data_IF_855656903000
#
_entry.id   IF_855656903000
#
_cell.length_a   1.000
_cell.length_b   1.000
_cell.length_c   1.000
_cell.angle_alpha   90.00
_cell.angle_beta   90.00
_cell.angle_gamma   90.00
#
_symmetry.space_group_name_H-M   'P 1'
#
loop_
_entity.id
_entity.type
_entity.pdbx_description
1 polymer ?
#
# COMPACT_ATOMS: atom_id res chain seq x y z
N UNK A 1 9.53 -2.21 -23.78
CA UNK A 1 10.94 -2.23 -23.49
C UNK A 1 11.25 -0.77 -22.75
N UNK A 2 10.80 0.21 -23.48
CA UNK A 2 10.36 1.78 -22.99
C UNK A 2 9.95 1.82 -21.70
N UNK A 3 8.67 1.56 -21.70
CA UNK A 3 7.76 1.04 -19.84
C UNK A 3 8.45 1.05 -18.83
N UNK A 4 8.74 -0.53 -19.20
CA UNK A 4 9.26 -1.14 -18.37
C UNK A 4 10.87 -0.76 -17.62
N UNK A 5 11.57 0.35 -18.61
CA UNK A 5 12.86 1.23 -18.32
C UNK A 5 12.31 2.69 -17.51
N UNK A 6 11.13 2.71 -18.33
CA UNK A 6 10.66 4.11 -17.35
C UNK A 6 10.55 3.88 -15.68
N UNK A 7 9.45 2.67 -15.58
CA UNK A 7 8.96 1.72 -14.27
C UNK A 7 10.05 1.97 -13.58
N UNK A 8 11.58 1.06 -13.61
CA UNK A 8 12.50 1.06 -13.56
C UNK A 8 13.16 2.46 -12.76
N UNK A 9 13.08 3.61 -13.15
CA UNK A 9 13.44 4.93 -12.84
C UNK A 9 12.78 5.35 -12.26
N UNK A 10 11.29 5.36 -11.82
CA UNK A 10 10.50 5.88 -11.24
C UNK A 10 9.49 5.16 -10.62
N UNK A 11 10.29 4.41 -9.08
CA UNK A 11 9.82 3.55 -8.73
C UNK A 11 9.12 4.08 -7.42
N UNK A 12 8.82 5.58 -7.19
CA UNK A 12 7.86 6.03 -6.21
C UNK A 12 6.28 5.85 -6.31
N UNK A 13 5.82 5.09 -7.57
CA UNK A 13 4.83 5.23 -7.81
C UNK A 13 3.94 5.70 -8.39
N UNK A 14 2.62 5.62 -8.97
CA UNK A 14 1.53 6.07 -9.86
C UNK A 14 0.41 6.31 -8.74
N UNK A 15 -0.22 7.80 -8.55
CA UNK A 15 -1.04 7.97 -7.99
C UNK A 15 -2.52 7.79 -8.78
N UNK A 16 -4.00 7.49 -8.40
CA UNK A 16 -5.13 7.51 -9.27
C UNK A 16 -5.28 8.52 -10.37
N UNK A 17 -4.70 9.51 -10.23
CA UNK A 17 -5.07 10.65 -11.93
C UNK A 17 -3.81 9.94 -12.61
N UNK A 18 -2.54 9.79 -12.20
CA UNK A 18 -1.33 9.42 -12.86
C UNK A 18 -1.93 8.09 -14.02
N UNK A 19 -2.42 6.88 -12.96
CA UNK A 19 -2.67 5.96 -13.41
C UNK A 19 -4.06 6.04 -14.63
N UNK A 20 -4.65 6.93 -14.26
CA UNK A 20 -5.71 7.17 -15.10
C UNK A 20 -5.48 7.58 -16.27
N UNK A 21 -4.53 8.59 -16.39
CA UNK A 21 -3.65 9.78 -17.93
C UNK A 21 -3.09 8.74 -18.39
N UNK A 22 -2.16 7.72 -17.74
CA UNK A 22 -1.15 6.65 -18.23
C UNK A 22 -1.89 5.76 -19.43
N UNK A 23 -2.90 4.72 -18.69
CA UNK A 23 -3.81 4.04 -19.10
C UNK A 23 -4.82 4.37 -20.59
N UNK A 24 -5.26 5.91 -20.16
CA UNK A 24 -5.88 6.58 -21.25
C UNK A 24 -4.89 6.83 -22.75
N UNK A 25 -3.31 6.74 -22.69
CA UNK A 25 -2.71 6.66 -23.80
C UNK A 25 -3.03 5.45 -24.46
N UNK A 26 -3.57 4.95 -24.21
CA UNK A 26 -4.00 3.26 -24.86
C UNK A 26 -5.20 3.34 -25.13
N UNK A 27 -5.93 2.80 -26.74
CA UNK A 27 -7.17 3.10 -27.28
C UNK A 27 -7.97 2.01 -26.89
N UNK A 28 -7.07 0.56 -27.06
CA UNK A 28 -7.19 -0.68 -27.29
C UNK A 28 -7.49 -1.49 -25.81
N UNK A 29 -8.93 -2.25 -25.15
CA UNK A 29 -8.32 -2.89 -23.89
C UNK A 29 -7.13 -3.82 -23.73
N UNK A 30 -7.00 -4.70 -24.64
CA UNK A 30 -5.68 -5.11 -25.01
C UNK A 30 -4.68 -5.16 -24.69
N UNK A 31 -4.07 -3.42 -25.07
CA UNK A 31 -3.05 -2.76 -24.84
C UNK A 31 -2.84 -2.24 -23.26
N UNK A 32 -4.42 -1.57 -23.09
CA UNK A 32 -4.30 -1.61 -21.64
C UNK A 32 -4.08 -2.61 -20.90
N UNK A 33 -4.33 -3.68 -20.65
CA UNK A 33 -3.92 -5.32 -19.61
C UNK A 33 -2.56 -5.65 -19.89
N UNK A 34 -1.93 -4.95 -21.11
CA UNK A 34 -0.56 -5.87 -20.87
C UNK A 34 0.18 -4.10 -20.35
N UNK A 35 -0.02 -3.19 -20.29
CA UNK A 35 0.36 -1.60 -19.30
C UNK A 35 0.12 -2.26 -17.91
N UNK A 36 -1.28 -2.33 -17.36
CA UNK A 36 -1.72 -2.82 -16.12
C UNK A 36 -1.06 -3.98 -15.98
N UNK A 37 -0.62 -5.39 -16.43
CA UNK A 37 0.20 -6.17 -15.97
C UNK A 37 1.78 -5.86 -15.52
N UNK A 38 2.06 -4.75 -15.81
CA UNK A 38 4.05 -4.25 -15.91
C UNK A 38 3.38 -3.33 -14.84
N UNK A 39 2.80 -2.48 -14.79
CA UNK A 39 2.65 -1.49 -14.03
C UNK A 39 1.75 -1.54 -12.99
N UNK A 40 1.37 -2.61 -12.71
CA UNK A 40 0.25 -2.68 -11.41
C UNK A 40 1.27 -2.83 -10.59
N UNK A 41 2.58 -3.45 -10.45
CA UNK A 41 3.38 -3.33 -8.97
C UNK A 41 3.64 -1.85 -8.36
N UNK A 42 4.13 -0.40 -9.64
CA UNK A 42 3.80 0.71 -8.95
C UNK A 42 2.66 1.78 -8.96
N UNK A 43 1.67 1.09 -9.19
CA UNK A 43 0.02 1.98 -9.15
C UNK A 43 0.18 1.61 -7.90
N UNK A 44 -0.18 3.12 -6.68
CA UNK A 44 -0.19 2.67 -5.51
C UNK A 44 -1.72 2.65 -4.96
N UNK A 45 -2.34 3.48 -5.86
CA UNK A 45 -3.83 2.89 -5.35
C UNK A 45 -4.71 3.66 -6.31
N UNK A 46 -6.00 2.94 -7.41
CA UNK A 46 -6.67 3.75 -8.25
C UNK A 46 -8.05 3.97 -7.57
N UNK A 47 -8.45 5.22 -7.73
CA UNK A 47 -9.58 5.34 -6.93
C UNK A 47 -10.88 4.94 -7.53
N UNK A 48 -12.29 4.60 -7.09
CA UNK A 48 -13.33 4.76 -8.15
C UNK A 48 -13.57 5.62 -9.32
N UNK A 49 -13.29 6.77 -8.40
CA UNK A 49 -13.28 7.49 -10.26
C UNK A 49 -12.70 7.96 -10.93
N UNK A 50 -11.18 6.98 -10.80
CA UNK A 50 -10.40 6.98 -11.85
C UNK A 50 -10.81 5.61 -12.32
N UNK A 51 -11.33 4.74 -11.76
CA UNK A 51 -11.70 3.19 -12.40
C UNK A 51 -13.13 3.79 -13.21
N UNK A 52 -13.87 4.31 -12.71
CA UNK A 52 -14.75 5.19 -13.80
C UNK A 52 -15.00 5.78 -15.01
N UNK A 53 -14.01 7.11 -14.68
CA UNK A 53 -13.05 7.56 -16.18
C UNK A 53 -12.10 6.73 -17.01
N UNK A 54 -11.92 5.32 -16.18
CA UNK A 54 -11.19 4.24 -17.60
C UNK A 54 -12.18 3.59 -18.04
N UNK A 55 -13.67 3.40 -17.58
CA UNK A 55 -14.49 2.17 -17.97
C UNK A 55 -15.10 3.19 -18.99
N UNK A 56 -15.63 4.87 -18.80
CA UNK A 56 -16.23 5.71 -19.62
C UNK A 56 -15.52 5.67 -21.07
N UNK A 57 -14.45 5.37 -21.04
CA UNK A 57 -13.26 5.27 -22.73
C UNK A 57 -14.09 4.42 -23.28
N UNK A 58 -14.88 3.28 -23.31
CA UNK A 58 -15.22 1.85 -23.58
C UNK A 58 -16.95 2.60 -24.44
N UNK A 59 -16.86 2.28 -25.13
CA UNK A 59 -18.33 1.91 -25.81
C UNK A 59 -19.31 1.00 -25.45
N UNK A 60 -19.03 -0.49 -25.69
CA UNK A 60 -19.04 -1.25 -25.37
C UNK A 60 -19.24 -1.92 -24.49
N UNK A 61 -19.93 -2.78 -23.19
CA UNK A 61 -20.22 -3.07 -22.10
C UNK A 61 -18.84 -4.34 -22.22
N UNK A 62 -18.98 -5.13 -22.90
CA UNK A 62 -17.85 -6.50 -22.70
C UNK A 62 -16.86 -5.53 -23.02
N UNK A 63 -16.15 -4.78 -23.18
CA UNK A 63 -14.90 -3.83 -22.88
C UNK A 63 -14.60 -3.48 -21.58
N UNK A 64 -16.03 -2.69 -21.09
CA UNK A 64 -15.59 -2.56 -19.65
C UNK A 64 -16.24 -3.37 -19.01
N UNK A 65 -16.50 -4.47 -18.87
CA UNK A 65 -16.33 -6.01 -17.66
C UNK A 65 -15.15 -6.41 -17.81
N UNK A 66 -14.57 -6.78 -19.16
CA UNK A 66 -13.21 -7.21 -19.28
C UNK A 66 -12.00 -6.33 -18.67
N UNK A 67 -12.48 -4.72 -18.77
CA UNK A 67 -11.13 -3.86 -18.03
C UNK A 67 -11.26 -3.67 -16.70
N UNK A 68 -12.97 -3.57 -16.16
CA UNK A 68 -13.00 -4.15 -14.69
C UNK A 68 -12.48 -4.96 -14.21
N UNK A 69 -12.47 -6.42 -14.85
CA UNK A 69 -11.50 -7.32 -14.03
C UNK A 69 -10.22 -6.99 -14.08
N UNK A 70 -9.45 -6.07 -14.93
CA UNK A 70 -8.21 -5.84 -14.76
C UNK A 70 -7.84 -5.05 -14.16
N UNK A 71 -8.58 -4.06 -13.29
CA UNK A 71 -8.50 -2.84 -12.83
C UNK A 71 -9.37 -2.76 -11.16
N UNK A 72 -10.15 -3.59 -10.86
CA UNK A 72 -10.53 -3.78 -9.68
C UNK A 72 -9.81 -3.65 -8.73
N UNK A 73 -9.17 -4.31 -8.71
CA UNK A 73 -7.79 -4.92 -7.65
C UNK A 73 -6.66 -4.16 -7.38
N UNK A 74 -6.72 -2.97 -8.37
CA UNK A 74 -5.95 -1.83 -8.18
C UNK A 74 -6.85 -0.76 -7.21
N UNK A 75 -8.38 -0.91 -6.30
CA UNK A 75 -8.79 -0.33 -5.87
C UNK A 75 -8.21 -0.48 -4.51
N UNK A 76 -8.61 0.89 -3.50
CA UNK A 76 -8.20 0.50 -2.26
C UNK A 76 -9.38 -0.03 -1.28
N UNK A 77 -9.71 -1.00 -0.36
CA UNK A 77 -11.06 -1.49 0.31
C UNK A 77 -11.77 -0.60 0.77
N UNK A 78 -11.72 0.15 1.28
CA UNK A 78 -12.74 1.45 1.75
C UNK A 78 -13.32 2.28 0.46
N UNK A 79 -12.79 2.96 -0.16
CA UNK A 79 -13.14 3.64 -1.59
C UNK A 79 -14.03 3.10 -2.17
N UNK A 80 -13.84 1.64 -2.46
CA UNK A 80 -14.56 0.59 -3.48
C UNK A 80 -15.71 -0.06 -2.71
N UNK A 81 -15.76 0.09 -1.54
CA UNK A 81 -16.85 -0.35 -0.42
C UNK A 81 -18.17 0.55 -0.20
N UNK A 82 -17.59 1.80 -0.69
CA UNK A 82 -18.06 3.19 -0.52
C UNK A 82 -19.13 3.53 -2.22
N UNK A 83 -18.19 3.48 -2.98
CA UNK A 83 -18.67 4.30 -3.93
C UNK A 83 -18.68 2.44 -5.19
N UNK A 84 -19.25 1.61 -4.94
CA UNK A 84 -19.31 0.79 -5.91
C UNK A 84 -20.31 0.74 -6.62
N UNK A 85 -21.11 1.56 -6.65
CA UNK A 85 -22.98 1.83 -6.94
C UNK A 85 -22.47 2.66 -8.56
N UNK A 86 -21.48 3.53 -8.37
CA UNK A 86 -21.16 4.35 -9.84
C UNK A 86 -20.29 3.24 -10.48
N UNK A 87 -19.48 2.09 -10.31
CA UNK A 87 -19.30 1.32 -10.95
C UNK A 87 -20.46 0.61 -11.87
N UNK A 88 -21.30 0.39 -11.19
CA UNK A 88 -22.38 -0.73 -11.51
C UNK A 88 -23.75 0.25 -12.61
N UNK A 89 -23.43 1.63 -12.30
CA UNK A 89 -24.32 2.58 -12.80
C UNK A 89 -23.82 3.04 -14.05
N UNK A 90 -22.72 2.68 -14.90
CA UNK A 90 -21.80 2.41 -16.15
C UNK A 90 -22.99 1.75 -17.33
N UNK A 91 -23.56 0.60 -16.50
CA UNK A 91 -24.00 -0.25 -17.16
C UNK A 91 -25.64 -0.15 -17.24
N UNK A 92 -26.33 -0.12 -18.28
CA UNK A 92 -27.36 0.23 -18.88
C UNK A 92 -27.91 -0.71 -18.79
N UNK A 93 -27.69 -2.27 -19.21
CA UNK A 93 -28.29 -3.58 -18.77
C UNK A 93 -28.45 -4.36 -17.57
N UNK A 94 -29.31 -5.12 -16.87
CA UNK A 94 -29.60 -5.83 -15.81
C UNK A 94 -28.57 -6.67 -15.76
N UNK A 95 -28.25 -7.25 -16.60
CA UNK A 95 -27.37 -8.87 -17.25
C UNK A 95 -25.73 -8.41 -16.87
N UNK A 96 -25.23 -6.89 -17.58
CA UNK A 96 -23.79 -6.50 -17.44
C UNK A 96 -23.65 -6.02 -16.03
N UNK A 97 -24.86 -5.13 -15.15
CA UNK A 97 -24.66 -5.09 -14.07
C UNK A 97 -24.76 -5.87 -13.41
N UNK A 98 -25.35 -7.02 -13.52
CA UNK A 98 -24.91 -8.20 -12.52
C UNK A 98 -23.71 -8.95 -12.78
N UNK A 99 -22.86 -8.90 -13.68
CA UNK A 99 -21.91 -9.12 -13.95
C UNK A 99 -20.80 -8.14 -13.22
N UNK A 100 -20.81 -7.28 -13.32
CA UNK A 100 -20.08 -6.02 -12.41
C UNK A 100 -20.26 -6.08 -11.32
N UNK A 101 -21.08 -6.51 -10.88
CA UNK A 101 -21.52 -6.32 -9.11
C UNK A 101 -20.96 -7.70 -8.66
N UNK A 102 -20.48 -9.14 -9.71
CA UNK A 102 -19.81 -10.22 -9.20
C UNK A 102 -17.84 -9.93 -9.33
N UNK A 103 -17.88 -9.18 -10.24
CA UNK A 103 -16.26 -8.92 -10.09
C UNK A 103 -16.14 -7.75 -9.32
N UNK A 104 -16.74 -7.05 -8.82
CA UNK A 104 -16.19 -6.35 -7.49
C UNK A 104 -16.67 -7.40 -6.26
N UNK A 105 -17.87 -7.77 -5.97
CA UNK A 105 -17.43 -8.77 -5.11
C UNK A 105 -16.44 -9.99 -5.15
N UNK A 106 -15.85 -10.27 -5.48
CA UNK A 106 -14.94 -11.43 -5.46
C UNK A 106 -13.33 -10.61 -6.23
N UNK A 107 -13.77 -9.33 -5.91
CA UNK A 107 -12.16 -8.59 -6.07
C UNK A 107 -11.76 -8.89 -4.81
N UNK A 108 -9.97 -8.75 -4.85
CA UNK A 108 -9.70 -8.14 -3.80
C UNK A 108 -8.56 -7.22 -3.60
N UNK A 109 -9.39 -6.38 -3.30
CA UNK A 109 -8.75 -4.47 -3.24
C UNK A 109 -7.48 -4.76 -2.60
N UNK A 110 -6.37 -3.51 -2.67
CA UNK A 110 -5.53 -3.08 -2.12
C UNK A 110 -5.97 -2.80 -0.42
N UNK A 111 -4.91 -2.67 0.35
CA UNK A 111 -4.68 -2.25 1.58
C UNK A 111 -4.75 -0.36 1.11
N UNK A 112 -5.09 0.00 2.44
CA UNK A 112 -5.73 1.57 2.48
C UNK A 112 -4.23 2.23 2.59
N UNK A 113 -3.55 1.63 3.85
CA UNK A 113 -1.87 2.04 3.78
C UNK A 113 -1.16 1.68 3.32
N UNK A 114 -0.76 -0.05 2.97
CA UNK A 114 0.28 -0.44 2.34
C UNK A 114 0.00 -0.70 0.73
N UNK A 115 -0.84 -0.44 0.13
CA UNK A 115 -1.07 -0.47 -1.36
C UNK A 115 -0.10 -1.90 -1.74
N UNK A 116 0.32 -2.10 -2.36
CA UNK A 116 0.92 -3.11 -3.36
C UNK A 116 1.99 -3.79 -2.14
N UNK A 117 1.35 -5.08 -1.81
CA UNK A 117 2.67 -6.12 -0.82
C UNK A 117 3.57 -6.90 -1.97
N UNK A 118 4.03 -6.61 -2.23
CA UNK A 118 5.09 -7.43 -4.08
C UNK A 118 5.95 -8.24 -3.62
N UNK A 119 6.66 -7.64 -2.44
CA UNK A 119 8.09 -8.02 -1.96
C UNK A 119 8.05 -9.62 -1.94
N UNK A 120 8.93 -10.73 -2.35
CA UNK A 120 8.79 -12.30 -1.66
C UNK A 120 8.82 -12.17 0.00
N UNK A 121 10.08 -11.73 0.39
CA UNK A 121 10.06 -11.50 1.67
C UNK A 121 10.33 -9.89 1.97
N UNK A 122 9.56 -9.53 3.05
CA UNK A 122 9.89 -8.36 3.49
C UNK A 122 9.39 -7.76 4.80
N UNK A 123 9.49 -6.72 5.43
CA UNK A 123 8.91 -6.00 6.68
C UNK A 123 8.16 -5.33 7.02
N UNK A 124 7.22 -5.06 7.47
CA UNK A 124 6.49 -4.01 7.84
C UNK A 124 7.14 -3.62 8.94
N UNK A 125 7.21 -2.05 8.97
CA UNK A 125 7.66 -1.06 9.98
C UNK A 125 6.58 -0.31 10.36
N UNK A 126 6.15 -0.48 11.39
CA UNK A 126 5.08 -0.03 12.19
C UNK A 126 5.42 1.52 12.90
N UNK A 127 4.77 2.56 13.18
CA UNK A 127 4.92 3.73 13.87
C UNK A 127 4.36 3.39 15.14
N UNK A 128 4.91 3.45 16.16
CA UNK A 128 4.47 3.35 17.62
C UNK A 128 4.21 4.75 18.64
N UNK A 129 4.80 5.40 17.89
CA UNK A 129 5.06 6.68 18.71
C UNK A 129 3.72 7.72 19.34
N UNK A 130 3.98 8.04 20.21
CA UNK A 130 2.86 9.02 20.92
C UNK A 130 1.56 9.35 20.06
N UNK A 131 2.33 10.68 19.03
CA UNK A 131 1.44 10.90 18.12
C UNK A 131 0.33 9.66 17.26
N UNK A 132 0.43 8.56 17.54
CA UNK A 132 -0.27 7.56 16.69
C UNK A 132 -1.59 7.07 17.62
N UNK A 133 -1.39 8.00 19.22
CA UNK A 133 -2.70 7.97 19.67
C UNK A 133 -3.76 9.38 19.20
N UNK A 134 -3.49 9.75 18.55
CA UNK A 134 -4.63 10.60 17.74
C UNK A 134 -5.63 10.32 17.09
N UNK A 135 -6.83 10.83 17.86
CA UNK A 135 -7.64 10.13 16.45
C UNK A 135 -7.84 11.18 15.37
N UNK A 136 -8.88 10.66 14.50
CA UNK A 136 -9.41 11.25 13.28
C UNK A 136 -10.79 10.08 12.91
N UNK A 137 -11.75 10.79 12.21
CA UNK A 137 -12.92 10.33 11.78
C UNK A 137 -12.14 9.94 10.26
N UNK A 138 -12.54 8.68 10.27
CA UNK A 138 -12.40 7.95 8.79
C UNK A 138 -13.99 8.08 7.44
N UNK A 139 -13.57 8.02 6.38
CA UNK A 139 -14.32 7.98 5.34
C UNK A 139 -15.58 7.24 5.87
N UNK A 140 -15.88 5.90 6.45
CA UNK A 140 -16.78 5.61 6.98
C UNK A 140 -17.91 6.36 8.52
N UNK A 141 -17.00 7.34 8.99
CA UNK A 141 -17.69 7.98 9.70
C UNK A 141 -17.29 7.95 11.00
N UNK A 142 -16.53 6.20 11.22
CA UNK A 142 -16.22 5.88 12.33
C UNK A 142 -14.99 6.26 13.00
N UNK A 143 -14.40 6.96 13.97
CA UNK A 143 -13.39 7.15 14.70
C UNK A 143 -12.52 6.51 15.01
N UNK A 144 -11.03 6.26 15.08
CA UNK A 144 -10.38 5.67 15.26
C UNK A 144 -9.40 6.34 15.82
N UNK A 145 -8.32 5.47 16.62
CA UNK A 145 -6.84 6.25 16.82
C UNK A 145 -6.24 5.80 15.53
N UNK A 146 -5.00 6.90 15.58
CA UNK A 146 -3.95 6.32 13.93
C UNK A 146 -4.00 4.79 14.33
N UNK A 147 -3.59 4.24 15.06
CA UNK A 147 -2.61 3.30 15.35
C UNK A 147 -3.54 2.35 14.93
N UNK A 148 -4.89 2.08 15.69
CA UNK A 148 -5.79 1.31 15.76
C UNK A 148 -6.38 1.04 13.91
N UNK A 149 -6.08 2.64 13.02
CA UNK A 149 -6.26 2.33 12.06
C UNK A 149 -5.62 1.39 11.39
N UNK A 150 -4.49 1.70 11.73
CA UNK A 150 -3.26 1.17 10.98
C UNK A 150 -3.33 -0.43 11.63
N UNK A 151 -3.71 -0.74 13.06
CA UNK A 151 -4.04 -2.41 13.63
C UNK A 151 -5.00 -3.20 12.31
N UNK A 152 -6.21 -2.48 12.34
CA UNK A 152 -7.62 -3.03 11.29
C UNK A 152 -6.77 -2.88 9.95
N UNK A 153 -5.91 -2.25 9.35
CA UNK A 153 -5.55 -2.26 7.74
C UNK A 153 -3.79 -3.63 7.64
N UNK A 154 -3.36 -3.42 8.90
CA UNK A 154 -2.48 -4.68 8.72
C UNK A 154 -3.10 -6.39 9.03
N UNK A 155 -4.29 -6.19 9.60
CA UNK A 155 -5.04 -7.66 9.85
C UNK A 155 -5.62 -7.62 8.27
N UNK A 156 -6.32 -6.49 7.39
CA UNK A 156 -6.46 -7.12 6.36
C UNK A 156 -5.46 -7.28 4.87
N UNK A 157 -4.27 -6.55 5.35
CA UNK A 157 -3.14 -7.12 4.69
C UNK A 157 -2.58 -8.38 4.70
N UNK A 158 -2.37 -8.80 5.80
CA UNK A 158 -2.43 -10.25 6.38
C UNK A 158 -3.58 -11.23 5.82
N UNK A 159 -4.41 -10.68 5.81
CA UNK A 159 -5.64 -11.53 5.98
C UNK A 159 -5.96 -12.02 4.04
N UNK A 160 -5.85 -11.09 3.04
CA UNK A 160 -6.65 -11.03 2.02
C UNK A 160 -5.27 -10.72 0.95
N UNK A 161 -3.89 -9.77 1.10
CA UNK A 161 -3.30 -9.54 0.07
C UNK A 161 -1.46 -10.39 0.28
N UNK A 162 -1.07 -10.65 1.13
CA UNK A 162 -0.20 -11.47 1.66
C UNK A 162 -0.05 -12.74 1.18
N UNK A 163 0.41 -13.20 0.05
CA UNK A 163 0.36 -14.62 -0.36
C UNK A 163 1.25 -15.53 0.70
N UNK A 164 0.54 -16.84 0.32
CA UNK A 164 1.26 -17.69 1.14
C UNK A 164 2.52 -18.27 0.35
N UNK A 165 3.27 -17.69 -0.46
CA UNK A 165 4.50 -18.04 -1.18
C UNK A 165 5.20 -17.56 -0.64
N UNK A 166 5.15 -16.01 0.25
CA UNK A 166 5.45 -14.60 0.70
C UNK A 166 6.15 -15.13 2.29
N UNK A 167 7.34 -14.21 2.49
CA UNK A 167 7.64 -14.45 4.13
C UNK A 167 7.79 -12.97 4.65
N UNK A 168 6.96 -12.88 5.90
CA UNK A 168 7.02 -11.30 6.38
C UNK A 168 7.58 -11.41 7.99
N UNK A 169 7.81 -10.08 8.40
CA UNK A 169 7.94 -9.71 9.72
C UNK A 169 7.38 -8.30 9.85
N UNK A 170 7.03 -8.20 11.01
CA UNK A 170 5.99 -7.01 11.82
C UNK A 170 7.19 -6.34 12.69
N UNK A 171 7.50 -4.95 12.60
CA UNK A 171 8.20 -4.39 13.44
C UNK A 171 7.65 -2.99 14.12
N UNK A 172 7.67 -3.07 15.16
CA UNK A 172 7.22 -1.72 15.87
C UNK A 172 8.16 -1.10 16.17
N UNK A 173 8.46 0.28 15.93
CA UNK A 173 9.05 1.05 16.69
C UNK A 173 8.89 2.60 17.68
N UNK A 174 9.06 3.17 18.50
CA UNK A 174 9.51 4.37 18.77
C UNK A 174 10.32 5.04 19.47
N UNK A 175 10.95 4.66 20.99
CA UNK A 175 12.24 5.35 21.22
C UNK A 175 13.07 3.94 20.89
N UNK A 176 12.60 2.66 21.13
CA UNK A 176 13.20 1.29 20.87
C UNK A 176 12.27 0.71 19.36
N UNK A 177 13.15 -0.04 18.21
CA UNK A 177 12.50 -1.34 17.65
C UNK A 177 11.88 -2.70 17.88
N UNK A 178 10.84 -3.14 18.37
CA UNK A 178 10.66 -4.43 18.73
C UNK A 178 10.14 -5.37 17.13
N UNK A 179 10.95 -6.11 16.67
CA UNK A 179 10.21 -7.34 16.07
C UNK A 179 9.22 -8.53 16.62
N UNK A 180 8.44 -9.03 16.01
CA UNK A 180 7.41 -9.83 15.99
C UNK A 180 8.54 -10.98 16.35
N UNK A 181 8.98 -11.57 15.08
CA UNK A 181 10.04 -12.60 15.01
C UNK A 181 11.44 -12.48 15.07
N UNK A 182 12.22 -13.02 14.97
CA UNK A 182 13.81 -12.82 14.94
C UNK A 182 14.36 -13.01 13.35
N UNK A 183 13.54 -12.72 12.33
CA UNK A 183 13.56 -12.34 10.84
C UNK A 183 12.26 -12.48 10.54
N UNK A 184 12.41 -12.92 8.96
CA UNK A 184 10.75 -13.22 7.88
C UNK A 184 10.77 -14.65 8.34
N UNK A 185 9.69 -14.88 8.25
CA UNK A 185 8.67 -16.19 8.46
C UNK A 185 7.84 -16.21 7.44
N UNK A 186 7.51 -17.42 6.95
CA UNK A 186 6.49 -17.54 5.94
C UNK A 186 4.71 -17.54 6.08
N UNK A 187 4.01 -17.17 5.32
CA UNK A 187 2.61 -16.57 5.76
C UNK A 187 1.58 -17.86 5.59
N UNK A 188 2.41 -18.26 6.76
CA UNK A 188 1.00 -19.48 7.21
C UNK A 188 -0.25 -19.02 7.84
N UNK A 189 -1.20 -19.73 7.77
CA UNK A 189 -2.16 -19.41 8.81
C UNK A 189 -2.06 -18.90 10.05
N UNK A 190 -0.60 -19.79 11.32
CA UNK A 190 -0.92 -19.70 12.23
C UNK A 190 0.23 -18.46 12.91
N UNK A 191 1.17 -18.02 11.79
CA UNK A 191 2.53 -17.13 11.60
C UNK A 191 1.02 -15.54 11.49
N UNK A 192 0.35 -15.72 10.66
CA UNK A 192 -0.83 -14.45 10.08
C UNK A 192 -1.37 -14.31 11.91
N UNK A 193 -2.04 -14.90 12.21
CA UNK A 193 -2.90 -15.28 13.26
C UNK A 193 -2.00 -14.84 14.80
N UNK A 194 -0.70 -14.67 14.23
CA UNK A 194 0.17 -14.79 15.76
C UNK A 194 0.70 -13.27 14.96
N UNK A 195 1.01 -12.71 14.01
CA UNK A 195 1.69 -11.51 13.72
C UNK A 195 0.20 -10.81 14.33
N UNK A 196 -0.88 -10.68 14.06
CA UNK A 196 -2.12 -10.18 14.32
C UNK A 196 -2.20 -10.34 15.97
N UNK A 197 -1.94 -10.35 16.32
CA UNK A 197 -1.79 -10.63 18.19
C UNK A 197 -1.12 -9.59 18.24
N UNK A 198 0.20 -9.99 17.61
CA UNK A 198 1.44 -8.88 18.00
C UNK A 198 0.88 -7.34 17.66
N UNK A 199 0.49 -7.44 16.46
CA UNK A 199 -0.19 -5.94 16.08
C UNK A 199 -1.47 -5.25 17.29
N UNK A 200 -2.15 -6.15 17.14
CA UNK A 200 -3.43 -5.63 18.28
C UNK A 200 -2.57 -5.35 19.70
N UNK A 201 -1.39 -5.73 20.16
CA UNK A 201 -0.70 -5.78 21.31
C UNK A 201 0.03 -4.62 21.55
N UNK A 202 -0.11 -3.72 20.69
CA UNK A 202 0.73 -2.28 20.22
C UNK A 202 -0.12 -1.74 20.86
N UNK A 203 1.10 -0.39 22.10
CA UNK A 203 0.62 1.02 22.03
C UNK A 203 1.09 1.89 22.09
N UNK A 204 0.67 3.16 21.63
CA UNK A 204 1.08 4.03 21.35
C UNK A 204 2.26 4.43 22.64
N UNK A 205 3.47 5.40 22.63
CA UNK A 205 4.12 5.71 23.29
C UNK A 205 5.69 6.38 22.95
N UNK A 206 6.31 7.16 23.28
CA UNK A 206 7.71 7.65 23.03
C UNK A 206 7.85 8.70 21.91
N UNK A 207 9.08 8.43 21.60
CA UNK A 207 9.37 9.37 19.93
C UNK A 207 9.75 8.29 18.69
N UNK A 208 9.72 8.94 17.86
CA UNK A 208 9.80 8.00 16.72
C UNK A 208 11.66 8.23 16.16
N UNK A 209 11.76 6.83 17.03
CA UNK A 209 13.60 6.71 16.19
C UNK A 209 13.26 5.70 15.00
N UNK A 210 13.39 6.35 13.91
CA UNK A 210 13.05 5.14 12.58
C UNK A 210 14.70 4.34 12.38
N UNK A 211 15.86 5.05 12.73
CA UNK A 211 16.85 4.36 12.39
C UNK A 211 17.12 3.16 12.95
N UNK A 212 16.47 3.04 14.39
CA UNK A 212 16.98 1.74 14.60
C UNK A 212 15.58 0.41 14.25
N UNK A 213 14.56 1.19 14.03
CA UNK A 213 13.92 0.02 13.02
C UNK A 213 14.49 -0.36 11.87
N UNK A 214 15.00 0.64 11.49
CA UNK A 214 15.26 -0.05 9.71
C UNK A 214 16.57 -0.88 10.01
N UNK A 215 17.71 -0.36 11.19
CA UNK A 215 18.87 -1.24 11.21
C UNK A 215 18.08 -2.58 11.64
N UNK A 216 17.43 -2.87 12.47
CA UNK A 216 16.71 -4.10 13.12
C UNK A 216 15.46 -4.86 11.68
N UNK A 217 14.96 -4.28 10.68
CA UNK A 217 15.05 -4.71 9.74
C UNK A 217 15.94 -5.62 8.75
N UNK A 218 16.85 -4.40 8.60
CA UNK A 218 17.83 -5.03 7.37
C UNK A 218 19.03 -5.66 8.32
N UNK A 219 19.22 -5.92 9.39
CA UNK A 219 20.14 -7.00 9.99
C UNK A 219 19.40 -8.48 9.56
N UNK A 220 18.16 -9.01 9.19
CA UNK A 220 17.78 -10.00 8.50
C UNK A 220 18.60 -9.81 7.41
N UNK A 221 19.32 -10.52 6.99
CA UNK A 221 19.95 -10.44 5.49
C UNK A 221 18.96 -11.08 4.13
N UNK A 222 17.72 -12.02 4.67
CA UNK A 222 16.54 -12.13 4.06
C UNK A 222 15.37 -11.53 3.52
N UNK A 223 15.33 -10.33 4.54
CA UNK A 223 14.54 -9.31 4.02
C UNK A 223 14.96 -8.80 2.79
N UNK A 224 14.05 -8.73 1.78
CA UNK A 224 14.22 -7.74 0.14
C UNK A 224 13.92 -6.86 0.23
N UNK A 225 12.98 -6.01 1.29
CA UNK A 225 12.90 -4.43 1.98
C UNK A 225 11.62 -4.37 2.43
N UNK A 226 11.34 -3.21 2.65
CA UNK A 226 10.33 -3.20 4.23
C UNK A 226 9.07 -1.94 3.44
N UNK A 227 8.23 -2.10 4.60
CA UNK A 227 7.28 -1.15 4.28
C UNK A 227 6.77 -0.31 5.37
N UNK A 228 7.69 0.46 5.13
CA UNK A 228 8.22 2.11 6.70
C UNK A 228 6.58 2.42 6.57
N UNK A 229 5.68 2.90 7.69
CA UNK A 229 4.75 3.31 8.01
C UNK A 229 4.93 4.12 8.91
N UNK A 230 4.78 5.82 9.35
CA UNK A 230 5.15 6.60 10.37
C UNK A 230 4.21 7.75 9.93
N UNK A 231 4.00 8.62 11.24
CA UNK A 231 2.92 9.83 11.03
C UNK A 231 3.48 11.22 11.31
N UNK A 232 4.73 10.98 11.62
CA UNK A 232 5.58 11.94 12.49
C UNK A 232 7.17 12.57 11.55
N UNK A 233 7.64 13.44 12.18
CA UNK A 233 9.27 13.31 11.99
C UNK A 233 9.72 12.84 12.46
N UNK A 234 11.09 12.18 12.41
CA UNK A 234 12.08 11.62 13.05
C UNK A 234 12.56 12.13 14.43
N UNK A 235 12.51 11.74 15.26
CA UNK A 235 13.33 12.15 16.53
C UNK A 235 14.64 12.01 16.50
N UNK A 236 15.47 11.27 15.79
CA UNK A 236 16.67 10.90 15.76
C UNK A 236 17.15 11.93 14.40
N UNK A 237 18.53 11.19 13.91
CA UNK A 237 19.54 12.07 12.86
C UNK A 237 18.64 12.09 11.35
N UNK A 238 17.91 12.77 10.87
CA UNK A 238 17.31 12.76 9.61
C UNK A 238 18.90 12.71 8.55
N UNK A 239 19.62 13.15 8.93
CA UNK A 239 21.40 12.69 8.08
C UNK A 239 21.18 11.38 8.37
N UNK A 240 21.76 11.07 9.84
CA UNK A 240 22.03 9.78 9.99
C UNK A 240 21.14 8.50 9.10
N UNK A 241 19.70 8.44 8.86
CA UNK A 241 19.07 7.95 8.20
C UNK A 241 19.31 7.79 6.82
N UNK A 242 19.45 9.33 6.23
CA UNK A 242 19.50 9.09 4.72
C UNK A 242 20.94 8.71 4.44
N UNK A 243 21.98 8.52 5.40
CA UNK A 243 23.47 8.23 5.19
C UNK A 243 23.27 6.40 5.19
N UNK A 244 22.76 6.00 6.04
CA UNK A 244 22.12 4.43 6.10
C UNK A 244 21.58 4.03 5.14
N UNK A 245 20.62 4.53 4.49
CA UNK A 245 19.85 3.76 3.41
C UNK A 245 20.38 3.44 2.38
N UNK A 246 21.81 4.30 1.52
CA UNK A 246 22.05 3.57 0.34
C UNK A 246 23.13 2.67 0.96
N UNK A 247 23.30 2.04 2.12
CA UNK A 247 24.12 1.40 2.31
C UNK A 247 23.87 -0.04 2.30
N UNK A 248 22.35 -0.47 2.41
CA UNK A 248 21.62 -1.18 2.36
C UNK A 248 21.14 -1.72 1.30
N UNK A 249 21.28 -1.37 0.27
CA UNK A 249 20.49 -1.46 -1.34
C UNK A 249 19.48 -2.49 -1.25
N UNK A 250 18.61 -2.24 -0.80
CA UNK A 250 17.03 -2.71 -0.45
C UNK A 250 15.89 -1.53 -0.80
N UNK A 251 15.12 -1.69 -1.17
CA UNK A 251 13.83 -0.56 -1.11
C UNK A 251 13.07 -0.45 -0.07
N UNK A 252 12.99 0.82 0.55
CA UNK A 252 12.29 1.31 1.27
C UNK A 252 10.82 2.02 1.10
N UNK A 253 9.72 1.06 1.14
CA UNK A 253 8.28 1.87 0.83
C UNK A 253 8.26 2.92 2.04
N UNK A 254 7.79 4.09 1.24
CA UNK A 254 7.31 4.18 2.88
C UNK A 254 5.88 5.04 2.67
N UNK A 255 5.00 5.13 3.49
CA UNK A 255 3.69 5.71 4.20
C UNK A 255 3.50 6.37 4.87
N UNK A 256 3.70 7.77 4.83
CA UNK A 256 3.45 8.95 5.51
C UNK A 256 1.66 8.80 5.74
N UNK A 257 1.56 9.11 7.18
CA UNK A 257 -0.05 8.62 7.79
C UNK A 257 -0.55 9.14 8.61
N UNK A 258 -1.39 10.11 8.07
CA UNK A 258 -2.10 11.54 8.99
C UNK A 258 -0.55 12.24 9.12
N UNK A 259 0.26 12.63 8.32
CA UNK A 259 1.49 12.82 8.95
C UNK A 259 2.30 14.60 8.56
N UNK A 260 2.37 14.93 8.52
CA UNK A 260 2.92 16.50 8.72
C UNK A 260 3.84 16.41 7.51
N UNK A 261 3.71 18.03 6.37
CA UNK A 261 3.95 17.97 5.28
C UNK A 261 5.82 18.07 5.41
N UNK A 262 6.40 18.06 6.74
CA UNK A 262 8.18 17.62 6.76
C UNK A 262 8.06 16.31 6.51
N UNK A 263 6.92 15.62 7.73
CA UNK A 263 7.83 13.96 7.32
C UNK A 263 7.16 13.65 6.34
N UNK A 264 6.11 13.76 5.90
CA UNK A 264 5.75 13.35 4.54
C UNK A 264 7.02 13.54 3.21
N UNK A 265 7.65 14.92 3.18
CA UNK A 265 8.85 14.96 2.84
C UNK A 265 10.21 14.58 2.74
N UNK A 266 10.25 13.75 4.27
CA UNK A 266 11.21 13.45 4.31
C UNK A 266 10.90 11.67 4.19
N UNK A 267 9.86 11.12 4.53
CA UNK A 267 9.77 9.80 3.71
C UNK A 267 9.37 9.48 2.39
N UNK A 268 9.29 10.89 1.26
CA UNK A 268 9.12 10.89 0.39
C UNK A 268 10.98 10.60 -0.03
N UNK A 269 11.73 11.53 0.24
CA UNK A 269 13.41 11.29 0.05
C UNK A 269 13.85 9.60 0.76
N UNK A 270 13.50 9.28 1.95
CA UNK A 270 13.90 8.04 2.19
C UNK A 270 13.34 6.45 0.91
N UNK A 271 12.54 7.13 0.14
CA UNK A 271 11.75 5.98 -0.90
C UNK A 271 12.89 6.27 -1.85
N UNK A 272 12.66 7.85 -2.51
CA UNK A 272 13.11 8.31 -3.42
C UNK A 272 15.01 7.42 -3.50
N UNK A 273 15.34 7.60 -2.45
CA UNK A 273 17.34 7.15 -2.29
C UNK A 273 17.46 5.68 -2.42
N UNK A 274 16.81 5.04 -2.13
CA UNK A 274 16.33 3.35 -1.93
C UNK A 274 15.83 2.79 -3.15
N UNK A 275 14.91 3.68 -4.27
CA UNK A 275 14.21 3.19 -4.99
C UNK A 275 12.97 2.26 -4.24
N UNK A 276 12.31 2.76 -3.37
CA UNK A 276 11.14 2.54 -3.14
C UNK A 276 10.16 3.38 -3.29
N UNK A 277 8.46 2.98 -3.30
CA UNK A 277 7.04 3.84 -3.35
C UNK A 277 7.01 4.62 -2.77
N UNK A 278 6.18 5.83 -2.43
CA UNK A 278 5.82 6.78 -1.51
C UNK A 278 4.51 7.19 -1.62
N UNK A 279 3.67 6.92 -0.65
CA UNK A 279 2.08 7.02 -0.17
C UNK A 279 1.97 7.83 0.65
N UNK A 280 1.20 8.56 0.81
CA UNK A 280 0.96 9.97 1.23
C UNK A 280 -0.61 9.82 1.55
N UNK A 281 -0.76 9.53 2.84
CA UNK A 281 -2.31 9.22 3.45
C UNK A 281 -2.24 10.23 4.26
N UNK A 282 -3.43 11.48 3.70
CA UNK A 282 -3.59 12.71 4.68
C UNK A 282 -4.56 12.36 5.40
#
# INVERSE_FOLDING_TARGET
MVLVNFLSNNSLGFTSNQTVTLLNLFSFSSDKARVINISSPFILTLKVDGVVSILKTFSFSSDKLATLSLIINLTNTADLQLYNQSIVNLFSFSFDQTEAKKIIANSAPRSCLFGPTNLPRFAFIIDVSGSMSYTFRDIDGVVYTRLQYVQKDIKHVLETTVRPSQQFNIISFSDNARAWKLGVVPATSANIASAEAFTFALAPGGGTYMLNALKLAFSDPLVMGVYFLSDGDPSDSSINILNYLPTVKKPVNTIAFKATPSAAGFMYKMAKTTGGTFRNIA
#
